data_IF_182877713271
#
_entry.id   IF_182877713271
#
_cell.length_a   1.000
_cell.length_b   1.000
_cell.length_c   1.000
_cell.angle_alpha   90.00
_cell.angle_beta   90.00
_cell.angle_gamma   90.00
#
_symmetry.space_group_name_H-M   'P 1'
#
loop_
_entity.id
_entity.type
_entity.pdbx_description
1 polymer ?
#
# COMPACT_ATOMS: atom_id res chain seq x y z
N UNK A 1 -47.44 4.78 -2.46
CA UNK A 1 -47.05 5.83 -0.95
C UNK A 1 -45.86 5.06 -0.61
N UNK A 2 -44.87 3.94 -0.28
CA UNK A 2 -44.14 3.74 0.41
C UNK A 2 -42.97 3.59 -1.31
N UNK A 3 -43.29 3.03 -1.82
CA UNK A 3 -42.28 3.53 -2.77
C UNK A 3 -42.41 4.58 -3.69
N UNK A 4 -42.66 5.68 -3.59
CA UNK A 4 -42.66 6.83 -3.78
C UNK A 4 -41.47 7.74 -2.72
N UNK A 5 -41.82 7.53 -1.73
CA UNK A 5 -41.35 8.31 -0.38
C UNK A 5 -39.61 7.71 -0.39
N UNK A 6 -39.65 6.14 -0.50
CA UNK A 6 -38.04 5.70 -0.92
C UNK A 6 -37.55 6.35 -2.09
N UNK A 7 -38.37 6.55 -3.41
CA UNK A 7 -37.63 7.19 -4.53
C UNK A 7 -37.22 8.47 -4.17
N UNK A 8 -38.24 9.08 -3.62
CA UNK A 8 -37.60 10.85 -3.57
C UNK A 8 -36.14 10.98 -1.99
N UNK A 9 -36.02 9.58 -1.24
CA UNK A 9 -35.23 9.88 -0.16
C UNK A 9 -34.24 9.73 -0.91
N UNK A 10 -33.92 8.36 -2.45
CA UNK A 10 -33.12 7.95 -2.67
C UNK A 10 -32.48 9.37 -3.82
N UNK A 11 -33.21 10.27 -4.05
CA UNK A 11 -33.13 11.56 -4.93
C UNK A 11 -32.38 12.35 -3.82
N UNK A 12 -33.11 12.45 -2.64
CA UNK A 12 -32.12 13.43 -1.70
C UNK A 12 -30.68 13.02 -1.63
N UNK A 13 -30.53 11.49 -1.35
CA UNK A 13 -29.11 10.75 -0.66
C UNK A 13 -28.30 11.75 -1.75
N UNK A 14 -28.67 11.19 -3.32
CA UNK A 14 -27.86 11.57 -4.61
C UNK A 14 -27.63 13.05 -4.53
N UNK A 15 -28.60 13.78 -4.20
CA UNK A 15 -28.52 14.75 -4.80
C UNK A 15 -27.21 15.68 -3.61
N UNK A 16 -27.34 15.30 -2.46
CA UNK A 16 -26.50 15.71 -1.02
C UNK A 16 -25.15 15.31 -1.82
N UNK A 17 -24.82 13.78 -1.92
CA UNK A 17 -23.71 13.40 -2.23
C UNK A 17 -23.23 13.84 -3.40
N UNK A 18 -23.51 14.02 -4.46
CA UNK A 18 -23.36 15.07 -5.87
C UNK A 18 -22.72 16.57 -5.53
N UNK A 19 -23.57 16.71 -4.70
CA UNK A 19 -23.37 18.46 -4.06
C UNK A 19 -21.72 18.47 -2.74
N UNK A 20 -21.68 17.17 -2.60
CA UNK A 20 -20.49 16.94 -1.47
C UNK A 20 -18.97 16.88 -2.33
N UNK A 21 -19.11 15.69 -3.56
CA UNK A 21 -18.65 15.81 -4.35
C UNK A 21 -17.79 16.87 -5.54
N UNK A 22 -18.61 17.62 -5.49
CA UNK A 22 -18.13 19.04 -6.34
C UNK A 22 -17.67 20.17 -5.45
N UNK A 23 -17.67 20.08 -4.08
CA UNK A 23 -17.27 20.96 -2.74
C UNK A 23 -15.37 20.60 -3.15
N UNK A 24 -15.02 21.61 -3.61
CA UNK A 24 -13.33 21.63 -3.75
C UNK A 24 -12.50 21.28 -2.18
N UNK A 25 -13.04 21.61 -1.09
CA UNK A 25 -12.46 21.72 0.48
C UNK A 25 -11.91 20.36 0.35
N UNK A 26 -13.03 19.46 0.40
CA UNK A 26 -12.90 18.05 1.03
C UNK A 26 -11.87 17.42 -0.05
N UNK A 27 -11.70 17.65 -0.85
CA UNK A 27 -10.62 17.55 -1.86
C UNK A 27 -9.20 17.63 -1.67
N UNK A 28 -9.29 19.05 -1.08
CA UNK A 28 -8.06 19.91 -1.61
C UNK A 28 -7.14 19.19 0.17
N UNK A 29 -8.07 19.18 1.18
CA UNK A 29 -7.54 18.77 2.98
C UNK A 29 -7.53 17.07 2.39
N UNK A 30 -8.00 16.51 1.60
CA UNK A 30 -8.11 15.35 1.60
C UNK A 30 -6.32 15.15 0.91
N UNK A 31 -6.25 15.79 0.06
CA UNK A 31 -4.65 15.74 -0.75
C UNK A 31 -3.83 16.26 0.18
N UNK A 32 -3.37 17.54 0.60
CA UNK A 32 -2.87 18.01 1.76
C UNK A 32 -2.09 16.46 3.20
N UNK A 33 -3.30 16.02 3.53
CA UNK A 33 -3.44 14.91 4.51
C UNK A 33 -2.68 13.76 3.88
N UNK A 34 -2.66 13.33 2.58
CA UNK A 34 -2.26 12.26 1.76
C UNK A 34 -1.17 12.75 1.60
N UNK A 35 -0.74 13.94 1.09
CA UNK A 35 0.91 14.19 0.75
C UNK A 35 1.96 14.27 1.96
N UNK A 36 0.85 14.91 2.98
CA UNK A 36 2.06 14.61 4.25
C UNK A 36 2.06 13.37 5.04
N UNK A 37 0.97 12.50 4.81
CA UNK A 37 1.18 10.70 5.27
C UNK A 37 2.58 10.81 4.17
N UNK A 38 2.53 10.40 2.69
CA UNK A 38 3.28 10.09 1.90
C UNK A 38 4.60 10.54 2.44
N UNK A 39 4.72 11.67 2.75
CA UNK A 39 6.28 12.30 2.70
C UNK A 39 6.89 11.93 4.04
N UNK A 40 5.80 11.62 5.18
CA UNK A 40 6.48 11.35 6.08
C UNK A 40 7.08 9.40 6.19
N UNK A 41 6.44 8.79 5.28
CA UNK A 41 6.39 7.46 5.25
C UNK A 41 7.79 7.68 3.89
N UNK A 42 7.85 8.36 3.37
CA UNK A 42 9.08 8.53 2.22
C UNK A 42 10.06 8.74 3.62
N UNK A 43 10.79 10.12 4.24
CA UNK A 43 11.11 10.16 4.86
C UNK A 43 11.89 9.16 5.94
N UNK A 44 10.78 8.69 6.98
CA UNK A 44 11.18 6.88 7.51
C UNK A 44 11.65 6.10 6.62
N UNK A 45 11.07 5.96 5.27
CA UNK A 45 11.68 5.12 4.49
C UNK A 45 13.35 5.18 4.58
N UNK A 46 14.06 6.48 4.28
CA UNK A 46 15.35 6.97 4.08
C UNK A 46 15.79 6.75 5.13
N UNK A 47 15.37 7.15 6.15
CA UNK A 47 16.07 7.30 7.34
C UNK A 47 16.33 5.82 7.53
N UNK A 48 15.59 4.64 7.39
CA UNK A 48 15.85 3.41 7.63
C UNK A 48 16.66 2.38 7.20
N UNK A 49 16.50 3.05 5.83
CA UNK A 49 17.43 2.52 4.50
C UNK A 49 18.96 2.93 5.01
N UNK A 50 18.96 4.08 5.46
CA UNK A 50 20.39 4.41 5.52
C UNK A 50 20.79 3.65 7.04
N UNK A 51 20.82 2.94 7.49
CA UNK A 51 20.33 1.63 8.81
C UNK A 51 20.46 0.55 8.60
N UNK A 52 20.32 0.13 7.81
CA UNK A 52 20.01 -1.72 7.03
C UNK A 52 20.06 -1.28 5.30
N UNK A 53 19.54 -3.19 5.06
CA UNK A 53 20.06 -3.31 4.34
C UNK A 53 18.64 -3.82 3.55
N UNK A 54 18.71 -4.40 2.08
CA UNK A 54 16.87 -4.63 1.12
C UNK A 54 16.13 -5.67 2.29
N UNK A 55 16.63 -6.40 3.45
CA UNK A 55 16.05 -7.71 3.63
C UNK A 55 15.02 -6.93 5.02
N UNK A 56 16.52 -6.05 5.56
CA UNK A 56 15.70 -5.30 6.60
C UNK A 56 14.79 -4.43 6.78
N UNK A 57 15.26 -4.06 5.01
CA UNK A 57 13.69 -3.28 4.95
C UNK A 57 12.28 -3.40 4.60
N UNK A 58 12.69 -5.03 4.51
CA UNK A 58 11.25 -5.55 3.96
C UNK A 58 10.61 -5.71 5.25
N UNK A 59 11.14 -6.29 5.83
CA UNK A 59 11.03 -6.74 7.36
C UNK A 59 10.53 -5.55 8.18
N UNK A 60 10.96 -4.70 8.18
CA UNK A 60 10.51 -3.30 8.61
C UNK A 60 9.39 -2.70 8.18
N UNK A 61 9.39 -3.19 6.83
CA UNK A 61 7.43 -2.65 5.83
C UNK A 61 6.88 -4.03 6.63
N UNK A 62 7.20 -5.23 6.26
CA UNK A 62 6.08 -5.93 6.48
C UNK A 62 5.87 -6.08 8.17
N UNK A 63 6.21 -5.99 9.37
CA UNK A 63 6.48 -5.39 10.13
C UNK A 63 5.34 -4.58 10.92
N UNK A 64 5.64 -3.11 9.80
CA UNK A 64 4.58 -2.14 9.79
C UNK A 64 3.89 -2.44 9.64
N UNK A 65 3.02 -2.89 8.30
CA UNK A 65 2.20 -3.50 7.63
C UNK A 65 1.38 -4.63 9.26
N UNK A 66 1.79 -5.01 9.66
CA UNK A 66 1.01 -6.15 10.53
C UNK A 66 0.58 -5.95 11.77
N UNK A 67 1.35 -4.48 11.83
CA UNK A 67 1.23 -3.57 13.55
C UNK A 67 0.08 -2.16 12.96
N UNK A 68 -0.28 -1.95 11.85
CA UNK A 68 -1.02 -1.11 11.28
C UNK A 68 -2.19 -0.62 12.07
N UNK A 69 -2.94 0.89 12.37
CA UNK A 69 -4.06 0.25 12.61
C UNK A 69 -4.47 1.76 12.05
N UNK A 70 -3.89 2.30 11.35
CA UNK A 70 -4.93 3.51 10.58
C UNK A 70 -5.70 2.27 9.36
N UNK A 71 -5.61 2.75 8.40
CA UNK A 71 -7.12 2.81 6.81
C UNK A 71 -6.14 1.68 6.31
N UNK A 72 -6.71 1.08 5.62
CA UNK A 72 -5.86 -0.24 4.77
C UNK A 72 -5.26 0.73 3.57
N UNK A 73 -5.63 1.60 3.03
CA UNK A 73 -5.10 2.68 2.71
C UNK A 73 -3.99 3.10 3.17
N UNK A 74 -3.74 4.18 4.06
CA UNK A 74 -2.67 4.73 4.51
C UNK A 74 -1.58 3.08 5.05
N UNK A 75 -2.22 1.98 5.70
CA UNK A 75 -1.09 0.92 5.64
C UNK A 75 -0.38 0.58 4.72
N UNK A 76 -1.22 0.25 3.48
CA UNK A 76 -1.13 -0.55 2.52
C UNK A 76 -0.11 0.55 1.37
N UNK A 77 -0.20 1.44 0.99
CA UNK A 77 0.05 3.08 0.47
C UNK A 77 1.60 3.10 0.96
N UNK A 78 0.91 3.58 2.20
CA UNK A 78 2.17 4.01 3.36
C UNK A 78 3.05 3.22 3.47
N UNK A 79 3.05 2.23 4.18
CA UNK A 79 4.00 1.24 3.69
C UNK A 79 4.97 0.68 2.67
N UNK A 80 4.39 0.53 1.51
CA UNK A 80 5.07 0.59 0.34
C UNK A 80 5.77 2.04 0.12
N UNK A 81 5.39 2.70 0.21
CA UNK A 81 6.19 4.50 -0.03
C UNK A 81 7.46 3.78 0.73
N UNK A 82 7.39 3.89 2.29
CA UNK A 82 8.26 3.75 2.94
C UNK A 82 9.41 2.61 2.65
N UNK A 83 9.02 0.89 1.98
CA UNK A 83 9.56 0.40 1.27
C UNK A 83 10.41 1.01 0.09
N UNK A 84 9.70 1.48 -0.43
CA UNK A 84 10.60 1.41 -1.61
C UNK A 84 11.54 2.58 -1.34
N UNK A 85 11.30 3.43 -0.36
CA UNK A 85 12.18 4.86 -0.47
C UNK A 85 13.17 4.18 0.95
N UNK A 86 13.14 3.46 1.54
CA UNK A 86 14.20 2.15 2.25
C UNK A 86 15.05 1.67 1.39
N UNK A 87 14.67 1.06 0.67
CA UNK A 87 15.70 0.50 -0.63
C UNK A 87 16.76 1.39 -1.57
N UNK A 88 16.01 2.50 -1.51
CA UNK A 88 16.72 3.85 -2.57
C UNK A 88 18.29 4.31 -1.25
N UNK A 89 18.18 3.54 -0.33
CA UNK A 89 19.22 3.97 0.61
C UNK A 89 19.94 2.92 1.50
N UNK A 90 19.17 1.28 1.44
CA UNK A 90 20.03 0.69 1.75
C UNK A 90 21.22 -0.34 1.38
N UNK A 91 21.73 -0.61 2.07
CA UNK A 91 22.80 -2.00 1.42
C UNK A 91 22.60 -2.92 0.20
N UNK A 92 22.62 -3.79 -0.11
CA UNK A 92 22.17 -4.47 -0.77
C UNK A 92 22.51 -6.05 0.01
N UNK A 93 21.33 -7.03 0.54
CA UNK A 93 21.38 -8.14 1.11
C UNK A 93 21.97 -9.41 0.35
N UNK A 94 22.66 -10.42 0.51
CA UNK A 94 23.44 -11.49 -0.04
C UNK A 94 22.10 -12.00 -0.16
N UNK A 95 21.98 -12.68 -0.96
CA UNK A 95 20.61 -13.79 -1.84
C UNK A 95 19.26 -13.26 -1.69
N UNK A 96 19.42 -12.01 -1.90
CA UNK A 96 17.95 -11.29 -1.33
C UNK A 96 16.96 -11.71 -2.50
N UNK A 97 17.32 -11.76 -3.89
CA UNK A 97 16.31 -12.07 -4.94
C UNK A 97 16.76 -13.53 -5.34
N UNK A 98 17.30 -14.53 -4.14
CA UNK A 98 17.11 -15.84 -4.34
C UNK A 98 15.50 -16.72 -4.29
N UNK A 99 14.96 -17.09 -5.90
CA UNK A 99 13.90 -17.61 -5.43
C UNK A 99 12.57 -16.59 -5.45
N UNK A 100 13.05 -15.46 -5.89
CA UNK A 100 11.98 -14.73 -6.02
C UNK A 100 11.74 -14.54 -7.86
N UNK A 101 10.57 -14.93 -8.21
CA UNK A 101 9.46 -14.76 -9.51
C UNK A 101 10.01 -13.42 -9.88
N UNK A 102 10.13 -13.86 -11.75
CA UNK A 102 10.10 -12.55 -12.39
C UNK A 102 8.82 -11.78 -11.91
N UNK A 103 9.57 -10.37 -12.00
CA UNK A 103 8.07 -9.57 -12.23
C UNK A 103 7.57 -9.49 -13.85
N UNK A 104 6.42 -9.63 -13.38
CA UNK A 104 5.09 -9.05 -14.77
C UNK A 104 4.32 -8.26 -14.50
N UNK A 105 4.35 -7.18 -15.21
CA UNK A 105 3.25 -5.92 -15.14
C UNK A 105 2.22 -6.60 -15.04
N UNK A 106 1.36 -7.49 -15.59
CA UNK A 106 0.45 -8.04 -15.46
C UNK A 106 0.68 -9.27 -14.26
N UNK A 107 0.14 -9.06 -13.19
CA UNK A 107 0.74 -10.09 -12.19
C UNK A 107 -0.08 -11.81 -12.71
N UNK A 108 0.47 -12.33 -13.32
CA UNK A 108 0.46 -13.62 -13.84
C UNK A 108 -0.41 -14.99 -12.29
N UNK A 109 -0.78 -16.12 -12.87
CA UNK A 109 -1.57 -16.58 -12.00
C UNK A 109 -0.58 -17.57 -10.90
N UNK A 110 0.71 -17.67 -11.56
CA UNK A 110 1.61 -18.07 -10.25
C UNK A 110 2.46 -16.86 -9.80
N UNK A 111 2.49 -15.59 -10.73
CA UNK A 111 2.39 -14.74 -9.21
C UNK A 111 1.66 -14.67 -8.22
N UNK A 112 0.27 -14.81 -8.13
CA UNK A 112 -0.91 -14.51 -7.89
C UNK A 112 -0.74 -15.22 -6.18
N UNK A 113 -0.23 -16.76 -6.44
CA UNK A 113 -0.20 -17.67 -5.66
C UNK A 113 1.29 -17.81 -5.15
N UNK A 114 2.26 -17.56 -5.59
CA UNK A 114 3.48 -17.07 -4.83
C UNK A 114 3.23 -15.87 -3.80
N UNK A 115 2.85 -14.98 -4.48
CA UNK A 115 2.19 -13.23 -3.17
C UNK A 115 1.29 -14.10 -2.13
N UNK A 116 0.33 -15.21 -2.77
CA UNK A 116 -0.67 -15.63 -1.60
C UNK A 116 -0.28 -16.70 -0.57
N UNK A 117 1.15 -17.74 -1.14
CA UNK A 117 1.46 -18.46 -0.15
C UNK A 117 2.74 -17.66 0.70
N UNK A 118 3.37 -17.19 0.47
CA UNK A 118 4.29 -15.99 1.32
C UNK A 118 3.46 -15.30 2.51
N UNK A 119 2.84 -14.32 1.65
CA UNK A 119 1.70 -13.80 2.72
C UNK A 119 1.09 -15.00 3.96
N UNK A 120 0.51 -15.94 3.34
CA UNK A 120 0.23 -16.71 4.52
C UNK A 120 1.65 -17.17 5.63
N UNK A 121 2.34 -17.74 5.03
CA UNK A 121 3.71 -17.84 5.50
C UNK A 121 4.18 -16.77 6.59
N UNK A 122 4.06 -15.44 6.14
CA UNK A 122 4.11 -14.51 7.02
C UNK A 122 3.16 -14.00 8.37
N UNK A 123 2.15 -14.48 7.68
CA UNK A 123 1.06 -14.59 8.65
C UNK A 123 0.20 -12.67 8.76
N UNK A 124 -0.21 -12.43 7.78
CA UNK A 124 0.21 -11.20 7.21
C UNK A 124 -1.06 -11.66 6.27
N UNK A 125 -2.42 -10.22 6.63
CA UNK A 125 -3.32 -10.39 5.78
C UNK A 125 -2.99 -9.97 4.24
N UNK A 126 -3.81 -10.56 3.28
CA UNK A 126 -2.72 -10.79 1.86
C UNK A 126 -2.86 -9.43 1.03
N UNK A 127 -3.58 -8.40 1.45
CA UNK A 127 -3.80 -7.34 0.60
C UNK A 127 -2.79 -5.73 0.67
N UNK A 128 -2.04 -5.81 1.98
CA UNK A 128 -1.22 -5.15 2.11
C UNK A 128 -0.12 -6.07 1.66
N UNK A 129 0.37 -7.06 1.90
CA UNK A 129 2.02 -7.87 1.93
C UNK A 129 1.56 -8.11 0.40
N UNK A 130 0.49 -8.32 -0.29
CA UNK A 130 1.03 -8.27 -1.76
C UNK A 130 1.47 -7.05 -2.67
N UNK A 131 1.24 -6.00 -2.06
CA UNK A 131 2.27 -4.89 -2.68
C UNK A 131 3.39 -4.89 -2.02
N UNK A 132 4.31 -5.26 -1.11
CA UNK A 132 5.24 -5.37 -0.54
C UNK A 132 5.92 -6.49 -1.16
N UNK A 133 5.83 -7.75 -1.55
CA UNK A 133 6.14 -8.39 -2.66
C UNK A 133 6.21 -8.30 -4.30
N UNK A 134 4.82 -7.41 -4.35
CA UNK A 134 5.17 -6.85 -5.91
C UNK A 134 6.15 -6.60 -6.25
N UNK A 135 6.64 -5.35 -4.91
CA UNK A 135 7.89 -4.77 -5.36
C UNK A 135 9.19 -5.25 -4.87
N UNK A 136 9.28 -6.32 -4.55
CA UNK A 136 10.31 -7.18 -4.19
C UNK A 136 10.56 -7.93 -5.37
N UNK A 137 9.52 -8.18 -6.19
CA UNK A 137 9.92 -8.93 -7.49
C UNK A 137 10.13 -7.99 -8.48
N UNK A 138 9.68 -6.69 -8.37
CA UNK A 138 10.16 -5.57 -9.40
C UNK A 138 11.65 -5.22 -9.01
N UNK A 139 12.01 -5.13 -7.90
CA UNK A 139 13.50 -4.46 -7.59
C UNK A 139 14.54 -6.18 -7.85
N UNK A 140 13.62 -7.14 -7.93
CA UNK A 140 14.55 -8.50 -8.26
C UNK A 140 14.94 -8.78 -9.34
N UNK A 141 13.82 -7.84 -10.91
CA UNK A 141 13.71 -8.37 -12.17
C UNK A 141 14.42 -6.83 -12.55
N UNK A 142 15.22 -6.00 -12.12
CA UNK A 142 15.69 -4.61 -12.65
C UNK A 142 17.52 -5.11 -12.82
#
# INVERSE_FOLDING_TARGET
MRRFWLGLLLALIIGVIYSWLQAPEWLENWNQEHQQMIEQQRQAGVDRGELTDQQGCLDNALERLKNCKGTEYQCTVGGGMFLKSCWSKSGPTERFCQGIPQYNETATEDDKAWVKDRCFELGIDAKGCRLMLRQQQQICSQ
#
